data_IF_675560740145
#
_entry.id   IF_675560740145
#
_cell.length_a   1.000
_cell.length_b   1.000
_cell.length_c   1.000
_cell.angle_alpha   90.00
_cell.angle_beta   90.00
_cell.angle_gamma   90.00
#
_symmetry.space_group_name_H-M   'P 1'
#
loop_
_entity.id
_entity.type
_entity.pdbx_description
1 polymer ?
#
# COMPACT_ATOMS: atom_id res chain seq x y z
N UNK A 1 -5.00 -15.72 -8.62
CA UNK A 1 -6.62 -16.32 -8.58
C UNK A 1 -7.62 -15.49 -9.53
N UNK A 2 -6.85 -14.03 -9.37
CA UNK A 2 -8.05 -13.20 -9.61
C UNK A 2 -8.71 -13.14 -11.16
N UNK A 3 -8.11 -14.23 -12.14
CA UNK A 3 -8.56 -14.90 -13.39
C UNK A 3 -9.78 -15.64 -12.60
N UNK A 4 -9.87 -16.74 -12.53
CA UNK A 4 -10.78 -17.67 -12.07
C UNK A 4 -12.24 -16.64 -11.06
N UNK A 5 -12.24 -16.03 -10.36
CA UNK A 5 -13.06 -14.98 -9.40
C UNK A 5 -13.37 -14.46 -10.69
N UNK A 6 -12.63 -13.54 -11.49
CA UNK A 6 -13.87 -12.61 -12.61
C UNK A 6 -14.25 -13.63 -13.49
N UNK A 7 -14.17 -14.82 -14.35
CA UNK A 7 -14.53 -16.06 -14.86
C UNK A 7 -15.98 -16.19 -14.08
N UNK A 8 -16.11 -16.59 -12.56
CA UNK A 8 -17.10 -16.68 -12.06
C UNK A 8 -18.14 -15.43 -11.16
N UNK A 9 -17.71 -14.60 -11.67
CA UNK A 9 -18.72 -13.29 -11.38
C UNK A 9 -19.20 -12.54 -12.66
N UNK A 10 -18.45 -13.28 -13.84
CA UNK A 10 -19.20 -12.91 -15.20
C UNK A 10 -20.01 -14.38 -15.35
N UNK A 11 -19.92 -15.35 -14.96
CA UNK A 11 -20.87 -16.53 -14.69
C UNK A 11 -21.91 -16.75 -13.70
N UNK A 12 -22.01 -15.99 -12.87
CA UNK A 12 -22.98 -15.69 -11.81
C UNK A 12 -23.97 -14.46 -12.89
N UNK A 13 -23.45 -13.31 -12.85
CA UNK A 13 -24.09 -12.23 -14.18
C UNK A 13 -25.13 -13.00 -15.13
N UNK A 14 -24.22 -13.74 -16.05
CA UNK A 14 -25.35 -14.58 -17.14
C UNK A 14 -26.26 -15.00 -16.56
N UNK A 15 -26.21 -16.12 -15.98
CA UNK A 15 -27.14 -17.56 -14.73
C UNK A 15 -28.16 -15.98 -14.26
N UNK A 16 -27.58 -15.36 -13.66
CA UNK A 16 -28.93 -14.34 -13.20
C UNK A 16 -29.67 -13.87 -14.13
N UNK A 17 -28.58 -13.34 -15.43
CA UNK A 17 -30.05 -13.02 -16.69
C UNK A 17 -30.73 -13.83 -17.37
N UNK A 18 -30.44 -15.37 -17.50
CA UNK A 18 -31.55 -16.23 -18.27
C UNK A 18 -32.43 -16.68 -17.03
N UNK A 19 -32.07 -16.57 -15.69
CA UNK A 19 -33.20 -16.80 -14.58
C UNK A 19 -34.18 -15.94 -14.47
N UNK A 20 -33.85 -14.34 -14.97
CA UNK A 20 -35.10 -14.08 -14.79
C UNK A 20 -35.75 -13.95 -16.53
N UNK A 21 -34.90 -14.50 -17.10
CA UNK A 21 -35.62 -14.22 -18.53
C UNK A 21 -36.75 -15.58 -18.85
N UNK A 22 -36.58 -16.91 -17.77
CA UNK A 22 -37.71 -17.77 -17.43
C UNK A 22 -38.23 -17.64 -16.18
N UNK A 23 -38.43 -16.22 -15.59
CA UNK A 23 -39.73 -15.68 -14.41
C UNK A 23 -39.19 -16.58 -13.09
N UNK A 24 -37.76 -16.64 -13.23
CA UNK A 24 -37.40 -17.72 -11.76
C UNK A 24 -37.20 -16.60 -10.95
N UNK A 25 -37.56 -15.80 -9.94
CA UNK A 25 -37.30 -15.21 -8.73
C UNK A 25 -36.58 -15.59 -7.91
N UNK A 26 -37.05 -17.25 -7.56
CA UNK A 26 -36.23 -17.40 -6.33
C UNK A 26 -34.87 -17.54 -6.59
N UNK A 27 -34.46 -18.10 -7.92
CA UNK A 27 -33.23 -18.49 -8.72
C UNK A 27 -32.51 -16.79 -9.10
N UNK A 28 -32.98 -15.87 -9.38
CA UNK A 28 -32.48 -14.44 -8.98
C UNK A 28 -32.34 -14.44 -7.85
N UNK A 29 -32.81 -14.69 -6.81
CA UNK A 29 -32.25 -13.97 -5.31
C UNK A 29 -31.21 -15.19 -4.71
N UNK A 30 -30.99 -16.40 -5.16
CA UNK A 30 -30.26 -17.58 -4.84
C UNK A 30 -28.75 -16.86 -5.26
N UNK A 31 -28.75 -16.36 -7.00
CA UNK A 31 -27.29 -16.47 -7.73
C UNK A 31 -27.27 -14.35 -6.71
N UNK A 32 -28.14 -13.89 -6.24
CA UNK A 32 -27.58 -12.60 -6.09
C UNK A 32 -26.71 -12.67 -5.23
N UNK A 33 -27.50 -13.36 -3.94
CA UNK A 33 -26.69 -13.92 -2.42
C UNK A 33 -25.05 -14.34 -2.62
N UNK A 34 -25.13 -15.57 -3.50
CA UNK A 34 -24.33 -16.13 -4.45
C UNK A 34 -23.11 -14.84 -4.49
N UNK A 35 -23.54 -13.89 -5.50
CA UNK A 35 -22.64 -12.88 -5.97
C UNK A 35 -22.36 -12.28 -4.70
N UNK A 36 -23.15 -12.15 -3.93
CA UNK A 36 -22.61 -11.24 -2.73
C UNK A 36 -21.26 -11.77 -1.84
N UNK A 37 -21.94 -13.06 -1.50
CA UNK A 37 -21.00 -13.99 -0.82
C UNK A 37 -19.94 -13.94 -1.49
N UNK A 38 -19.67 -13.68 -2.86
CA UNK A 38 -18.45 -14.07 -3.62
C UNK A 38 -17.17 -13.25 -3.43
N UNK A 39 -18.21 -11.44 -3.55
CA UNK A 39 -17.85 -10.61 -3.17
C UNK A 39 -17.13 -10.48 -2.01
N UNK A 40 -17.90 -10.79 -0.81
CA UNK A 40 -17.50 -10.52 0.57
C UNK A 40 -16.49 -11.61 0.94
N UNK A 41 -16.79 -12.64 0.19
CA UNK A 41 -15.54 -13.96 0.57
C UNK A 41 -13.83 -13.34 -0.40
N UNK A 42 -14.32 -12.69 -0.99
CA UNK A 42 -12.71 -12.16 -1.14
C UNK A 42 -12.61 -10.77 -0.91
N UNK A 43 -13.44 -10.08 -0.25
CA UNK A 43 -13.28 -9.22 0.86
C UNK A 43 -12.75 -9.52 2.51
N UNK A 44 -13.21 -10.95 2.43
CA UNK A 44 -12.60 -11.58 3.38
C UNK A 44 -11.28 -12.39 3.41
N UNK A 45 -10.92 -12.70 2.86
CA UNK A 45 -9.79 -12.69 2.06
C UNK A 45 -8.79 -12.14 1.95
N UNK A 46 -9.13 -10.87 1.38
CA UNK A 46 -8.14 -9.75 1.75
C UNK A 46 -8.21 -9.25 3.01
N UNK A 47 -9.41 -9.34 4.20
CA UNK A 47 -9.31 -9.13 5.19
C UNK A 47 -8.83 -10.14 6.31
N UNK A 48 -8.67 -11.10 6.30
CA UNK A 48 -7.53 -11.98 6.92
C UNK A 48 -6.41 -12.15 7.00
N UNK A 49 -5.93 -11.13 5.67
CA UNK A 49 -4.67 -10.53 6.37
C UNK A 49 -4.82 -9.57 7.04
N UNK A 50 -4.88 -10.11 8.66
CA UNK A 50 -4.61 -9.43 9.68
C UNK A 50 -5.05 -8.13 10.44
N UNK A 51 -5.46 -8.11 10.90
CA UNK A 51 -6.07 -7.34 12.24
C UNK A 51 -4.47 -7.02 13.02
N UNK A 52 -4.28 -5.98 12.72
CA UNK A 52 -2.52 -5.48 12.82
C UNK A 52 -3.02 -5.06 14.07
N UNK A 53 -2.28 -5.01 15.59
CA UNK A 53 -2.35 -4.51 16.49
C UNK A 53 -2.02 -2.81 16.67
N UNK A 54 -2.40 -1.94 17.16
CA UNK A 54 -2.54 -0.78 16.78
C UNK A 54 -0.91 -0.19 17.12
N UNK A 55 -0.28 -0.65 17.51
CA UNK A 55 1.53 -0.48 17.72
C UNK A 55 1.40 -0.37 15.98
N UNK A 56 1.18 -1.53 15.41
CA UNK A 56 1.46 -1.47 13.68
C UNK A 56 1.11 -0.30 12.94
N UNK A 57 0.18 0.14 13.53
CA UNK A 57 -0.34 0.88 12.46
C UNK A 57 0.78 2.83 12.41
N UNK A 58 1.11 3.11 13.95
CA UNK A 58 2.30 3.82 13.69
C UNK A 58 3.72 3.83 13.43
N UNK A 59 4.32 2.57 13.48
CA UNK A 59 5.17 2.33 12.45
C UNK A 59 4.61 2.52 10.66
N UNK A 60 3.76 2.17 10.69
CA UNK A 60 3.06 2.38 9.27
C UNK A 60 3.20 3.53 8.61
N UNK A 61 2.37 4.22 9.42
CA UNK A 61 2.22 5.80 8.99
C UNK A 61 3.40 6.54 8.60
N UNK A 62 4.57 5.82 9.97
CA UNK A 62 5.72 6.94 9.52
C UNK A 62 6.63 6.00 8.38
N UNK A 63 6.65 5.12 8.06
CA UNK A 63 6.92 4.46 7.08
C UNK A 63 6.33 4.90 5.89
N UNK A 64 4.93 4.78 5.64
CA UNK A 64 4.54 6.02 4.79
C UNK A 64 4.99 7.60 4.74
N UNK A 65 4.89 7.90 5.18
CA UNK A 65 5.40 9.40 5.45
C UNK A 65 6.90 9.50 4.86
N UNK A 66 7.66 8.99 5.33
CA UNK A 66 9.18 8.77 5.01
C UNK A 66 9.69 8.51 3.52
N UNK A 67 8.65 7.41 2.94
CA UNK A 67 8.50 6.82 1.17
C UNK A 67 7.91 8.36 0.45
N UNK A 68 6.97 8.91 1.30
CA UNK A 68 6.38 10.11 0.37
C UNK A 68 7.21 11.08 0.02
N UNK A 69 7.92 11.58 1.35
CA UNK A 69 9.19 12.72 1.17
C UNK A 69 10.14 11.81 0.53
N UNK A 70 10.64 10.90 0.57
CA UNK A 70 11.80 10.57 -0.54
C UNK A 70 11.56 10.72 -1.85
N UNK A 71 9.65 10.08 -2.52
CA UNK A 71 9.32 10.29 -3.34
C UNK A 71 9.53 11.50 -4.03
N UNK A 72 8.78 12.57 -3.11
CA UNK A 72 8.87 14.26 -3.40
C UNK A 72 10.21 14.65 -3.49
N UNK A 73 11.48 14.11 -3.05
CA UNK A 73 12.68 14.05 -2.69
C UNK A 73 13.01 13.78 -4.21
N UNK A 74 12.97 12.71 -4.87
CA UNK A 74 13.70 12.34 -6.22
C UNK A 74 13.10 13.13 -7.36
N UNK A 75 11.76 13.44 -7.05
CA UNK A 75 10.96 14.08 -8.28
C UNK A 75 11.27 15.49 -7.85
N UNK A 76 11.99 16.40 -6.96
CA UNK A 76 11.75 17.62 -6.97
C UNK A 76 12.87 18.12 -7.56
N UNK A 77 12.77 19.19 -7.99
CA UNK A 77 13.90 20.55 -8.98
C UNK A 77 14.29 21.02 -7.79
N UNK A 78 15.37 21.84 -8.09
CA UNK A 78 16.72 21.84 -6.97
C UNK A 78 16.21 23.33 -6.17
N UNK A 79 15.32 23.90 -6.39
CA UNK A 79 14.40 25.20 -5.83
C UNK A 79 14.22 24.06 -4.24
N UNK A 80 13.09 23.28 -4.06
CA UNK A 80 13.12 22.22 -3.02
C UNK A 80 13.62 21.40 -2.66
N UNK A 81 14.70 20.45 -3.02
CA UNK A 81 15.53 19.74 -2.93
C UNK A 81 15.91 19.78 -1.21
N UNK A 82 16.65 21.18 -0.62
CA UNK A 82 16.98 21.51 0.34
C UNK A 82 15.61 21.22 1.11
N UNK A 83 14.71 21.89 1.28
CA UNK A 83 13.84 21.60 2.41
C UNK A 83 12.90 20.26 2.62
N UNK A 84 13.20 19.13 1.34
CA UNK A 84 12.12 18.01 1.23
C UNK A 84 13.55 17.18 1.99
N UNK A 85 14.63 17.59 1.72
CA UNK A 85 15.95 16.77 2.03
C UNK A 85 16.18 16.73 3.77
N UNK A 86 15.69 17.74 4.38
CA UNK A 86 15.37 18.08 5.82
C UNK A 86 14.04 17.69 6.35
N UNK A 87 12.93 17.48 5.46
CA UNK A 87 12.31 16.92 6.12
C UNK A 87 12.04 15.49 6.24
N UNK A 88 12.80 14.84 5.25
CA UNK A 88 13.04 13.83 4.91
C UNK A 88 13.98 13.53 6.58
N UNK A 89 15.33 13.85 6.42
CA UNK A 89 15.90 13.59 7.55
C UNK A 89 15.24 13.60 8.91
N UNK A 90 14.02 14.76 9.18
CA UNK A 90 13.38 14.31 10.36
C UNK A 90 12.56 13.44 10.18
N UNK A 91 11.71 13.29 9.63
CA UNK A 91 10.98 11.83 9.50
C UNK A 91 11.67 10.72 9.68
N UNK A 92 12.60 10.10 8.68
CA UNK A 92 13.78 9.20 8.95
C UNK A 92 13.71 8.73 10.64
N UNK A 93 14.37 10.08 11.29
CA UNK A 93 14.83 10.08 12.94
C UNK A 93 13.64 9.97 13.42
N UNK A 94 12.82 10.46 13.63
CA UNK A 94 10.99 9.80 13.72
C UNK A 94 10.54 8.33 13.44
N UNK A 95 10.65 7.73 12.30
CA UNK A 95 10.25 6.24 11.78
C UNK A 95 12.02 5.50 12.26
N UNK A 96 13.09 5.25 13.26
CA UNK A 96 14.05 5.17 13.46
C UNK A 96 14.06 4.64 15.03
N UNK A 97 12.76 5.72 16.04
CA UNK A 97 11.95 5.78 17.26
C UNK A 97 11.16 4.64 17.29
N UNK A 98 10.11 4.53 16.03
CA UNK A 98 9.09 3.42 15.72
C UNK A 98 9.82 2.59 15.91
N UNK A 99 11.24 2.22 14.91
CA UNK A 99 11.70 1.12 14.67
C UNK A 99 11.99 0.39 16.37
N UNK A 100 13.03 1.02 16.43
CA UNK A 100 12.93 0.79 18.12
C UNK A 100 12.56 -0.14 18.95
N UNK A 101 11.22 0.84 19.34
CA UNK A 101 10.06 0.42 20.22
C UNK A 101 9.17 -0.78 19.42
N UNK A 102 9.42 -1.26 18.51
CA UNK A 102 8.30 -2.33 17.83
C UNK A 102 9.23 -3.35 17.71
N UNK A 103 7.85 -4.69 17.82
CA UNK A 103 8.47 -5.85 18.06
C UNK A 103 8.79 -6.43 16.60
N UNK A 104 9.61 -7.52 16.62
CA UNK A 104 10.47 -8.02 14.98
C UNK A 104 9.15 -8.24 14.30
N UNK A 105 9.03 -7.80 12.91
CA UNK A 105 8.25 -8.25 12.40
C UNK A 105 8.75 -7.78 10.63
N UNK A 106 8.13 -8.23 9.46
CA UNK A 106 8.18 -8.07 8.31
C UNK A 106 8.51 -6.60 7.83
N UNK A 107 7.60 -5.90 8.33
CA UNK A 107 7.29 -4.63 8.15
C UNK A 107 8.47 -3.87 8.98
N UNK A 108 8.98 -4.35 10.16
CA UNK A 108 10.26 -4.06 10.69
C UNK A 108 11.49 -3.87 10.00
N UNK A 109 11.51 -4.95 9.68
CA UNK A 109 12.73 -5.65 8.80
C UNK A 109 12.62 -4.27 7.55
N UNK A 110 11.38 -4.48 6.78
CA UNK A 110 11.34 -3.38 5.71
C UNK A 110 12.17 -1.80 6.03
N UNK A 111 11.28 -1.28 6.90
CA UNK A 111 11.54 -0.22 7.43
C UNK A 111 13.15 0.54 8.17
N UNK A 112 13.56 -0.62 8.52
CA UNK A 112 15.00 -0.63 8.59
C UNK A 112 15.79 -0.76 7.52
N UNK A 113 15.45 -1.80 6.14
CA UNK A 113 16.24 -1.58 5.38
C UNK A 113 16.29 -0.07 4.60
N UNK A 114 15.01 0.35 4.34
CA UNK A 114 14.74 1.22 3.82
C UNK A 114 15.25 2.67 4.33
N UNK A 115 14.91 2.87 5.54
CA UNK A 115 16.26 3.34 6.79
C UNK A 115 17.33 3.95 6.23
N UNK A 116 18.35 2.94 6.09
CA UNK A 116 19.95 2.73 5.82
C UNK A 116 20.05 2.75 4.26
N UNK A 117 18.87 2.50 3.79
CA UNK A 117 19.27 3.05 1.88
C UNK A 117 19.17 4.43 1.71
N UNK A 118 18.26 4.99 2.35
CA UNK A 118 18.04 6.42 2.36
C UNK A 118 18.87 7.23 2.49
N UNK A 119 19.61 6.74 4.04
CA UNK A 119 20.27 7.71 4.39
C UNK A 119 22.07 7.18 3.59
N UNK A 120 21.75 6.08 3.26
CA UNK A 120 23.07 6.09 2.07
C UNK A 120 22.84 6.96 1.18
N UNK A 121 21.50 6.67 0.42
CA UNK A 121 21.54 7.54 -1.30
C UNK A 121 21.49 9.11 -0.45
N UNK A 122 21.00 9.58 0.52
CA UNK A 122 21.44 10.62 1.06
C UNK A 122 22.67 11.34 1.77
N UNK A 123 24.17 10.71 1.91
CA UNK A 123 25.01 10.89 2.19
C UNK A 123 25.90 11.49 0.94
N UNK A 124 25.68 11.53 -0.25
CA UNK A 124 26.00 11.99 -1.48
C UNK A 124 24.61 13.36 -1.68
N UNK A 125 25.05 14.36 -0.86
CA UNK A 125 23.98 15.24 -1.40
C UNK A 125 24.16 15.80 -3.11
N UNK A 126 25.01 15.63 -4.16
CA UNK A 126 25.43 17.00 -5.35
C UNK A 126 24.70 15.75 -6.35
N UNK A 127 24.32 14.18 -6.15
CA UNK A 127 23.48 13.41 -7.34
C UNK A 127 22.77 12.92 -6.22
N UNK A 128 21.68 12.85 -6.39
CA UNK A 128 21.21 11.86 -5.63
C UNK A 128 20.31 10.90 -6.65
N UNK A 129 20.90 9.98 -6.48
CA UNK A 129 20.69 8.78 -7.76
C UNK A 129 19.18 8.40 -7.70
N UNK A 130 18.01 8.86 -8.62
CA UNK A 130 16.20 8.63 -8.44
C UNK A 130 16.28 7.79 -8.77
N UNK A 131 16.95 6.64 -9.30
CA UNK A 131 16.53 5.18 -9.97
C UNK A 131 16.89 4.76 -8.03
N UNK A 132 17.60 4.79 -7.29
CA UNK A 132 17.81 3.86 -6.11
C UNK A 132 16.61 4.33 -4.58
N UNK A 133 16.40 5.89 -5.40
CA UNK A 133 15.24 6.28 -3.92
C UNK A 133 14.22 5.27 -4.60
N UNK A 134 13.52 5.29 -5.66
CA UNK A 134 12.57 4.45 -6.31
C UNK A 134 12.54 3.35 -5.55
N UNK A 135 13.55 2.66 -5.93
CA UNK A 135 13.80 1.06 -5.57
C UNK A 135 13.60 1.12 -4.42
N UNK A 136 14.23 2.05 -3.14
CA UNK A 136 13.88 1.78 -1.90
C UNK A 136 12.66 1.98 -1.45
N UNK A 137 11.88 3.00 -2.02
CA UNK A 137 10.38 3.14 -2.02
C UNK A 137 9.32 2.26 -2.63
N UNK A 138 9.94 1.49 -3.40
CA UNK A 138 9.01 0.20 -3.94
C UNK A 138 8.86 -1.10 -3.42
N UNK A 139 10.06 -1.21 -3.04
CA UNK A 139 10.60 -2.24 -1.80
C UNK A 139 9.43 -2.15 -0.63
N UNK A 140 10.06 -1.25 0.08
CA UNK A 140 8.87 -0.78 1.03
C UNK A 140 7.51 -0.90 1.16
N UNK A 141 6.99 -0.61 -0.39
CA UNK A 141 5.85 -0.39 -0.99
C UNK A 141 5.25 -2.15 -1.06
N UNK A 142 5.97 -2.88 -1.15
CA UNK A 142 5.84 -4.12 -1.81
C UNK A 142 5.49 -5.03 -0.15
N UNK A 143 6.36 -4.64 0.60
CA UNK A 143 6.58 -5.28 2.35
C UNK A 143 4.93 -4.47 2.78
N UNK A 144 4.32 -3.32 2.65
CA UNK A 144 2.98 -2.85 3.13
C UNK A 144 2.24 -3.35 2.30
N UNK A 145 2.23 -3.73 1.23
CA UNK A 145 0.89 -4.14 0.42
C UNK A 145 0.60 -5.27 0.81
N UNK A 146 1.98 -5.95 1.27
CA UNK A 146 2.04 -7.72 1.72
C UNK A 146 1.11 -7.56 3.34
N UNK A 147 1.32 -6.42 3.79
CA UNK A 147 1.04 -6.43 4.93
C UNK A 147 -0.83 -5.71 4.78
N UNK A 148 -1.48 -5.55 3.79
CA UNK A 148 -2.41 -4.90 3.80
C UNK A 148 -2.94 -3.51 3.36
N UNK A 149 -1.90 -2.69 3.85
CA UNK A 149 -1.68 -1.27 3.99
C UNK A 149 -1.46 -1.20 2.30
N UNK A 150 -2.66 0.13 2.12
CA UNK A 150 -3.25 0.80 0.97
C UNK A 150 -2.36 1.90 0.38
N UNK A 151 -1.03 1.41 -0.20
CA UNK A 151 0.21 2.29 -0.86
C UNK A 151 0.11 3.32 -1.93
N UNK A 152 -1.16 4.44 -1.78
CA UNK A 152 -1.13 5.22 -2.69
C UNK A 152 0.23 5.83 -3.45
N UNK A 153 0.34 6.08 -4.48
CA UNK A 153 1.33 6.88 -5.08
C UNK A 153 1.13 8.07 -5.61
N UNK A 154 -0.34 8.38 -5.22
CA UNK A 154 -0.95 9.78 -5.81
C UNK A 154 -0.41 10.54 -5.09
N UNK A 155 0.73 11.54 -5.44
CA UNK A 155 1.32 13.00 -5.41
C UNK A 155 -0.59 13.61 -4.95
N UNK A 156 -0.39 14.30 -3.68
CA UNK A 156 -1.60 15.28 -3.30
C UNK A 156 -1.24 15.97 -4.00
N UNK A 157 -1.61 16.04 -5.08
CA UNK A 157 -1.96 17.84 -6.20
C UNK A 157 -2.46 18.41 -4.62
N UNK A 158 -2.09 19.16 -3.97
CA UNK A 158 -2.62 20.24 -3.20
C UNK A 158 -3.13 21.42 -4.36
N UNK A 159 -4.08 21.24 -4.71
CA UNK A 159 -4.85 21.79 -5.32
C UNK A 159 -5.15 23.08 -4.54
N UNK A 160 -4.55 24.75 -4.83
CA UNK A 160 -4.57 25.68 -4.05
C UNK A 160 -5.87 26.17 -3.23
#
# INVERSE_FOLDING_TARGET
>A
SQRIMQARLTNLIWLRKCAKEKGDDAMVKQITVERLDLKHSNKRLSREVHRYPQSDVTLQNRALDCRCLARKLALAGESNKGSLAKDLRISLTALDKEIQNHPTSPLKIAAIHFSSSIQEIMSDYQDIPKAMMFQACDDLRDVMRAHGVEVSDAVLHNAK
#
